data_IF_045893721395
#
_entry.id   IF_045893721395
#
_cell.length_a   1.000
_cell.length_b   1.000
_cell.length_c   1.000
_cell.angle_alpha   90.00
_cell.angle_beta   90.00
_cell.angle_gamma   90.00
#
_symmetry.space_group_name_H-M   'P 1'
#
loop_
_entity.id
_entity.type
_entity.pdbx_description
1 polymer ?
#
# COMPACT_ATOMS: atom_id res chain seq x y z
N UNK A 1 -41.75 22.92 -30.26
CA UNK A 1 -40.59 23.68 -29.54
C UNK A 1 -40.41 22.96 -27.71
N UNK A 2 -39.60 22.19 -27.31
CA UNK A 2 -39.95 22.25 -26.48
C UNK A 2 -38.69 22.08 -25.73
N UNK A 3 -37.44 22.64 -25.03
CA UNK A 3 -36.10 22.46 -25.06
C UNK A 3 -36.00 21.80 -23.71
N UNK A 4 -35.82 20.95 -23.68
CA UNK A 4 -35.45 20.20 -22.51
C UNK A 4 -34.06 20.50 -22.20
N UNK A 5 -33.92 20.84 -20.88
CA UNK A 5 -32.18 21.55 -20.23
C UNK A 5 -31.75 20.51 -19.51
N UNK A 6 -30.88 19.75 -19.90
CA UNK A 6 -29.98 18.76 -19.56
C UNK A 6 -29.09 19.22 -18.33
N UNK A 7 -29.51 19.38 -17.29
CA UNK A 7 -28.30 19.41 -16.37
C UNK A 7 -27.52 18.16 -16.44
N UNK A 8 -26.31 18.45 -16.23
CA UNK A 8 -25.29 17.58 -16.04
C UNK A 8 -24.65 17.94 -14.89
N UNK A 9 -25.03 17.08 -13.93
CA UNK A 9 -24.65 17.35 -12.81
C UNK A 9 -22.96 16.42 -12.50
N UNK A 10 -22.34 17.22 -12.35
CA UNK A 10 -20.96 16.27 -12.22
C UNK A 10 -20.67 16.22 -10.69
N UNK A 11 -21.07 15.20 -10.60
CA UNK A 11 -20.93 14.10 -9.11
C UNK A 11 -19.36 14.15 -8.79
N UNK A 12 -18.58 15.06 -8.05
CA UNK A 12 -17.18 14.97 -8.46
C UNK A 12 -17.22 14.56 -6.68
N UNK A 13 -17.73 13.73 -6.31
CA UNK A 13 -17.55 13.24 -4.71
C UNK A 13 -15.45 12.83 -4.12
N UNK A 14 -15.30 13.97 -4.10
CA UNK A 14 -14.01 14.25 -3.52
C UNK A 14 -13.96 13.31 -1.90
N UNK A 15 -13.96 12.31 -1.63
CA UNK A 15 -13.80 11.54 -0.82
C UNK A 15 -12.37 11.93 0.10
N UNK A 16 -13.16 13.41 0.88
CA UNK A 16 -11.91 14.01 1.67
C UNK A 16 -11.13 12.71 2.73
N UNK A 17 -10.42 11.77 2.52
CA UNK A 17 -9.84 10.91 3.21
C UNK A 17 -9.19 11.90 4.50
N UNK A 18 -9.55 11.67 5.55
CA UNK A 18 -9.09 12.38 6.44
C UNK A 18 -7.59 12.14 6.88
N UNK A 19 -6.72 13.10 6.52
CA UNK A 19 -5.58 13.06 7.13
C UNK A 19 -5.10 13.15 8.53
N UNK A 20 -5.01 11.88 9.11
CA UNK A 20 -4.77 11.99 10.06
C UNK A 20 -3.68 13.07 10.56
N UNK A 21 -4.15 13.88 11.66
CA UNK A 21 -2.65 14.66 12.46
C UNK A 21 -1.58 14.26 12.65
N UNK A 22 -0.63 14.91 12.52
CA UNK A 22 0.66 14.63 13.18
C UNK A 22 0.36 14.42 14.61
N UNK A 23 -0.47 14.99 15.27
CA UNK A 23 -0.92 14.98 16.81
C UNK A 23 -1.20 13.23 16.98
N UNK A 24 -1.56 12.45 16.60
CA UNK A 24 -2.31 11.29 16.82
C UNK A 24 -0.90 10.42 16.90
N UNK A 25 0.16 10.84 16.20
CA UNK A 25 1.31 10.01 16.10
C UNK A 25 2.08 10.46 17.00
N UNK A 26 1.99 11.55 17.57
CA UNK A 26 2.64 11.79 18.95
C UNK A 26 2.10 11.30 20.12
N UNK A 27 0.52 10.91 20.48
CA UNK A 27 0.14 10.18 21.19
C UNK A 27 0.67 8.70 21.53
N UNK A 28 1.36 8.21 20.56
CA UNK A 28 2.15 6.95 20.56
C UNK A 28 3.53 6.62 21.44
N UNK A 29 3.83 8.43 21.36
CA UNK A 29 5.34 8.43 21.99
C UNK A 29 5.52 8.27 23.76
N UNK A 30 4.35 7.51 24.21
CA UNK A 30 4.58 7.06 25.47
C UNK A 30 3.96 5.93 26.07
N UNK A 31 3.93 4.64 24.85
CA UNK A 31 4.21 3.39 24.94
C UNK A 31 5.17 2.41 24.43
N UNK A 32 5.99 1.92 25.10
CA UNK A 32 7.32 0.88 24.86
C UNK A 32 7.10 -0.01 24.44
N UNK A 33 7.50 -0.32 23.77
CA UNK A 33 7.38 -2.05 23.35
C UNK A 33 7.23 -2.98 24.79
N UNK A 34 8.21 -2.46 25.79
CA UNK A 34 8.29 -3.24 27.36
C UNK A 34 6.83 -3.20 27.50
N UNK A 35 5.68 -1.94 27.68
CA UNK A 35 4.90 -1.62 28.13
C UNK A 35 3.53 -3.08 27.80
N UNK A 36 3.39 -3.22 26.61
CA UNK A 36 2.87 -4.28 25.69
C UNK A 36 2.98 -5.85 26.63
N UNK A 37 1.77 -6.58 25.94
CA UNK A 37 2.05 -7.68 26.31
C UNK A 37 2.68 -8.65 25.57
N UNK A 38 3.61 -9.28 26.52
CA UNK A 38 4.54 -10.54 26.09
C UNK A 38 4.53 -10.87 24.46
N UNK A 39 2.94 -11.88 24.74
CA UNK A 39 2.45 -11.57 23.27
C UNK A 39 2.39 -10.36 22.38
N UNK A 40 2.05 -9.35 22.03
CA UNK A 40 1.81 -8.37 21.38
C UNK A 40 3.60 -8.12 21.07
N UNK A 41 4.83 -8.01 21.85
CA UNK A 41 5.56 -7.55 21.50
C UNK A 41 6.53 -8.76 20.78
N UNK A 42 6.15 -10.14 20.59
CA UNK A 42 6.36 -11.42 19.76
C UNK A 42 5.91 -11.08 18.77
N UNK A 43 4.75 -10.13 18.15
CA UNK A 43 3.95 -10.62 16.92
C UNK A 43 4.64 -9.20 16.48
N UNK A 44 4.95 -7.84 17.26
CA UNK A 44 5.39 -6.90 16.65
C UNK A 44 7.11 -7.11 16.43
N UNK A 45 7.93 -7.76 17.19
CA UNK A 45 9.55 -7.89 16.75
C UNK A 45 8.89 -8.68 15.14
N UNK A 46 8.64 -9.88 15.05
CA UNK A 46 8.57 -11.24 14.00
C UNK A 46 7.60 -10.24 12.41
N UNK A 47 6.63 -9.75 12.98
CA UNK A 47 6.21 -9.05 12.00
C UNK A 47 6.98 -7.10 11.54
N UNK A 48 7.38 -6.47 12.07
CA UNK A 48 7.99 -5.36 11.84
C UNK A 48 9.77 -5.57 11.05
N UNK A 49 10.19 -7.09 11.05
CA UNK A 49 11.35 -6.96 10.80
C UNK A 49 10.76 -8.00 8.89
N UNK A 50 9.60 -8.50 8.75
CA UNK A 50 9.03 -8.67 7.24
C UNK A 50 8.80 -7.70 6.68
N UNK A 51 8.21 -6.47 7.19
CA UNK A 51 8.03 -5.30 6.56
C UNK A 51 8.89 -4.53 6.22
N UNK A 52 10.10 -4.71 6.63
CA UNK A 52 11.47 -3.93 6.32
C UNK A 52 11.86 -4.35 4.82
N UNK A 53 11.38 -5.66 4.66
CA UNK A 53 11.75 -6.10 3.26
C UNK A 53 10.88 -5.84 2.20
N UNK A 54 9.10 -5.94 3.05
CA UNK A 54 8.07 -6.04 2.05
C UNK A 54 7.84 -4.09 1.51
N UNK A 55 8.39 -3.32 2.49
CA UNK A 55 8.42 -2.16 1.62
C UNK A 55 9.43 -2.02 0.50
N UNK A 56 10.91 -2.24 0.67
CA UNK A 56 11.61 -2.16 -0.80
C UNK A 56 10.66 -2.69 -2.10
N UNK A 57 10.35 -4.17 -1.94
CA UNK A 57 9.91 -4.25 -2.66
C UNK A 57 8.68 -3.77 -3.08
N UNK A 58 7.43 -3.19 -2.92
CA UNK A 58 6.54 -2.24 -2.66
C UNK A 58 6.41 -0.84 -3.45
N UNK A 59 8.25 -0.26 -3.62
CA UNK A 59 8.63 0.26 -4.00
C UNK A 59 9.42 0.31 -5.43
N UNK A 60 10.33 -0.60 -5.35
CA UNK A 60 10.98 -1.16 -6.66
C UNK A 60 10.45 -2.05 -7.41
N UNK A 61 9.45 -2.65 -7.35
CA UNK A 61 8.54 -3.33 -7.91
C UNK A 61 7.38 -2.97 -8.53
N UNK A 62 6.44 -2.21 -7.62
CA UNK A 62 5.49 -1.47 -7.67
C UNK A 62 5.42 -0.28 -8.75
N UNK A 63 6.19 0.80 -8.09
CA UNK A 63 6.02 1.72 -8.43
C UNK A 63 6.63 2.04 -9.95
N UNK A 64 7.77 1.63 -9.82
CA UNK A 64 8.24 1.76 -11.50
C UNK A 64 7.99 1.36 -12.50
N UNK A 65 6.95 -0.06 -12.48
CA UNK A 65 6.60 -0.84 -13.02
C UNK A 65 5.30 -0.81 -13.45
N UNK A 66 4.77 0.50 -12.60
CA UNK A 66 3.32 1.56 -13.01
C UNK A 66 3.60 3.06 -13.54
N UNK A 67 4.84 3.37 -13.84
CA UNK A 67 5.05 4.10 -14.47
C UNK A 67 5.70 3.59 -16.17
N UNK A 68 5.56 2.67 -16.35
CA UNK A 68 5.44 1.95 -17.63
C UNK A 68 4.31 1.14 -18.12
N UNK A 69 3.55 1.74 -18.79
CA UNK A 69 2.50 1.36 -19.43
C UNK A 69 2.51 -0.25 -19.36
N UNK A 70 3.57 -0.44 -20.60
CA UNK A 70 3.76 -1.93 -20.76
C UNK A 70 4.47 -3.18 -19.63
N UNK A 71 4.32 -2.89 -19.02
CA UNK A 71 4.39 -3.70 -17.36
C UNK A 71 3.65 -3.52 -16.72
N UNK A 72 1.81 -3.12 -17.28
CA UNK A 72 1.02 -3.47 -16.06
C UNK A 72 0.22 -4.56 -16.18
N UNK A 73 0.62 -5.52 -16.86
CA UNK A 73 0.36 -6.90 -16.75
C UNK A 73 0.99 -7.57 -15.65
N UNK A 74 2.28 -7.47 -15.67
CA UNK A 74 2.75 -7.79 -14.50
C UNK A 74 2.91 -7.22 -13.76
N UNK A 75 2.57 -5.82 -13.49
CA UNK A 75 1.99 -5.18 -11.59
C UNK A 75 0.38 -5.48 -11.39
N UNK A 76 -0.44 -5.92 -12.38
CA UNK A 76 -1.33 -6.65 -12.44
C UNK A 76 -1.36 -8.50 -11.70
N UNK A 77 -0.30 -8.80 -11.99
CA UNK A 77 0.13 -10.39 -11.53
C UNK A 77 0.18 -10.49 -10.02
N UNK A 78 1.30 -9.44 -9.72
CA UNK A 78 0.97 -9.10 -7.88
C UNK A 78 0.67 -8.91 -7.56
N UNK A 79 -0.68 -8.11 -7.65
CA UNK A 79 -1.77 -7.96 -7.07
C UNK A 79 -3.20 -9.11 -7.09
N UNK A 80 -2.83 -9.86 -8.29
CA UNK A 80 -3.72 -11.13 -7.94
C UNK A 80 -3.32 -11.94 -7.72
N UNK A 81 -4.03 -13.18 -7.13
CA UNK A 81 -4.28 -14.02 -6.36
C UNK A 81 -4.33 -15.20 -7.52
N UNK A 82 -3.13 -16.30 -7.13
CA UNK A 82 -4.03 -17.56 -8.19
C UNK A 82 -4.61 -18.80 -7.58
N UNK A 83 -5.75 -18.69 -7.79
CA UNK A 83 -6.73 -19.15 -8.07
C UNK A 83 -6.87 -20.57 -8.96
N UNK A 84 -5.43 -21.49 -8.64
CA UNK A 84 -5.53 -22.37 -9.66
C UNK A 84 -6.08 -23.44 -8.74
N UNK A 85 -6.88 -24.30 -9.15
CA UNK A 85 -7.40 -25.31 -8.51
C UNK A 85 -6.79 -26.30 -7.86
N UNK A 86 -5.50 -26.31 -7.55
CA UNK A 86 -4.43 -26.87 -7.15
C UNK A 86 -3.65 -26.68 -5.57
N UNK A 87 -3.44 -25.01 -6.10
CA UNK A 87 -3.32 -24.09 -4.55
C UNK A 87 -3.84 -22.60 -5.33
N UNK A 88 -4.56 -22.08 -3.75
CA UNK A 88 -4.68 -21.20 -3.57
C UNK A 88 -3.52 -20.35 -3.35
N UNK A 89 -3.02 -19.43 -3.90
CA UNK A 89 -1.69 -18.41 -3.67
C UNK A 89 -2.28 -17.22 -3.34
N UNK A 90 -2.21 -16.46 -2.07
CA UNK A 90 -2.63 -14.99 -2.18
C UNK A 90 -1.17 -14.52 -2.91
N UNK A 91 -1.91 -12.90 -3.16
CA UNK A 91 -1.31 -11.73 -3.72
C UNK A 91 0.12 -11.73 -2.82
N UNK A 92 1.62 -10.87 -3.82
CA UNK A 92 2.60 -10.78 -3.65
C UNK A 92 1.91 -9.56 -2.38
N UNK A 93 1.31 -8.79 -2.75
CA UNK A 93 1.16 -7.38 -1.85
C UNK A 93 0.49 -7.90 -0.87
N UNK A 94 -0.67 -8.90 -0.50
CA UNK A 94 -1.63 -9.23 0.59
C UNK A 94 -0.24 -10.72 1.25
N UNK A 95 0.28 -10.92 0.99
CA UNK A 95 1.14 -11.90 1.25
C UNK A 95 2.66 -11.25 2.35
N UNK A 96 3.15 -9.98 1.39
CA UNK A 96 4.08 -9.11 2.17
C UNK A 96 3.95 -8.19 2.85
N UNK A 97 3.38 -7.41 2.54
CA UNK A 97 2.78 -6.44 3.27
C UNK A 97 1.76 -5.95 3.98
N UNK A 98 0.41 -6.39 3.30
CA UNK A 98 -0.95 -6.67 4.18
C UNK A 98 -1.11 -7.88 5.05
N UNK A 99 -0.98 -8.42 5.33
CA UNK A 99 -0.46 -9.99 5.70
C UNK A 99 0.03 -9.65 7.14
N UNK A 100 1.27 -9.19 7.22
CA UNK A 100 2.48 -9.00 8.31
C UNK A 100 1.37 -7.32 9.16
N UNK A 101 0.80 -6.60 7.88
CA UNK A 101 0.48 -5.07 9.27
C UNK A 101 -0.56 -5.57 9.87
N UNK A 102 -1.62 -6.28 9.19
CA UNK A 102 -3.01 -7.19 9.99
C UNK A 102 -2.57 -8.01 10.63
N UNK A 103 -1.61 -8.74 10.95
CA UNK A 103 -1.22 -9.41 11.96
C UNK A 103 -1.05 -8.21 12.96
N UNK A 104 -0.05 -7.81 12.97
CA UNK A 104 0.03 -6.13 13.95
C UNK A 104 -0.95 -5.65 13.80
N UNK A 105 -1.82 -5.23 13.45
CA UNK A 105 -3.20 -4.96 13.68
C UNK A 105 -4.03 -5.36 14.62
N UNK A 106 -3.92 -6.93 14.48
CA UNK A 106 -4.60 -7.87 15.42
C UNK A 106 -3.83 -8.44 16.65
N UNK A 107 -2.50 -8.22 16.53
CA UNK A 107 -2.15 -8.74 17.86
C UNK A 107 -1.29 -7.74 18.74
N UNK A 108 -1.69 -6.37 18.43
CA UNK A 108 -2.09 -4.84 19.51
C UNK A 108 -3.07 -4.66 19.83
N UNK A 109 -3.10 -4.18 21.49
CA UNK A 109 -3.98 -3.10 21.51
C UNK A 109 -4.22 -2.22 21.14
N UNK A 110 -5.90 -2.14 21.43
CA UNK A 110 -6.41 -0.97 20.19
C UNK A 110 -5.75 0.47 20.51
N UNK A 111 -5.72 0.51 21.96
CA UNK A 111 -5.05 2.00 22.52
C UNK A 111 -3.66 2.30 22.68
N UNK A 112 -3.17 0.80 22.13
CA UNK A 112 -1.60 1.05 21.43
C UNK A 112 -1.20 0.68 20.04
N UNK A 113 -2.08 0.98 19.43
CA UNK A 113 -2.30 1.32 18.04
C UNK A 113 -2.57 0.62 16.94
N UNK A 114 -3.04 -0.36 17.47
CA UNK A 114 -3.67 -1.09 16.82
C UNK A 114 -4.76 -1.09 15.75
N UNK A 115 -5.78 -0.32 16.28
CA UNK A 115 -6.86 0.68 15.89
C UNK A 115 -6.24 1.25 14.38
N UNK A 116 -5.41 2.28 14.65
CA UNK A 116 -4.52 2.94 13.72
C UNK A 116 -3.83 1.71 12.55
N UNK A 117 -3.60 1.31 12.40
CA UNK A 117 -2.67 0.01 11.82
C UNK A 117 -3.72 -0.84 11.31
N UNK A 118 -4.92 -1.24 11.85
CA UNK A 118 -5.97 -1.91 10.81
C UNK A 118 -7.27 -0.74 10.11
N UNK A 119 -6.63 0.80 10.53
CA UNK A 119 -7.44 1.58 9.51
C UNK A 119 -5.93 1.54 8.43
N UNK A 120 -5.16 1.87 8.33
CA UNK A 120 -4.23 1.51 7.56
C UNK A 120 -3.80 0.39 6.68
N UNK A 121 -4.25 -0.71 7.29
CA UNK A 121 -4.34 -1.90 6.17
C UNK A 121 -5.92 -1.98 5.39
N UNK A 122 -6.87 -1.35 6.09
CA UNK A 122 -8.32 -0.90 5.36
C UNK A 122 -7.83 -0.26 4.04
N UNK A 123 -7.02 0.92 4.19
CA UNK A 123 -6.56 1.72 2.85
C UNK A 123 -6.29 1.35 2.05
N UNK A 124 -5.05 0.57 2.55
CA UNK A 124 -3.85 0.27 1.78
C UNK A 124 -4.87 -0.74 1.13
N UNK A 125 -5.22 -1.66 1.65
CA UNK A 125 -6.57 -2.61 0.72
C UNK A 125 -7.34 -1.83 -0.39
N UNK A 126 -7.98 -0.73 0.25
CA UNK A 126 -9.28 -0.18 -0.57
C UNK A 126 -8.40 0.15 -2.22
N UNK A 127 -6.88 0.91 -1.69
CA UNK A 127 -6.43 1.48 -2.85
C UNK A 127 -5.71 0.62 -3.79
N UNK A 128 -5.41 -0.53 -3.38
CA UNK A 128 -4.64 -2.20 -3.87
C UNK A 128 -5.90 -2.51 -5.17
N UNK A 129 -7.31 -2.33 -4.42
CA UNK A 129 -7.95 -3.44 -5.04
C UNK A 129 -8.98 -1.95 -6.37
N UNK A 130 -8.72 -1.30 -5.69
CA UNK A 130 -9.37 -0.01 -7.14
C UNK A 130 -7.64 -0.29 -8.20
N UNK A 131 -6.24 -0.08 -7.79
CA UNK A 131 -5.76 0.01 -9.05
C UNK A 131 -5.85 -1.17 -9.22
N UNK A 132 -5.88 -2.45 -8.74
CA UNK A 132 -6.07 -3.82 -9.44
C UNK A 132 -7.35 -3.57 -10.35
N UNK A 133 -8.62 -3.10 -10.61
CA UNK A 133 -9.57 -2.58 -11.16
C UNK A 133 -9.38 -2.16 -12.22
N UNK A 134 -8.33 -0.98 -11.94
CA UNK A 134 -8.15 -0.03 -13.16
C UNK A 134 -7.33 -1.07 -14.26
N UNK A 135 -6.20 -1.52 -13.44
CA UNK A 135 -4.48 -2.34 -14.38
C UNK A 135 -5.66 -3.68 -14.88
N UNK A 136 -6.79 -4.47 -14.45
CA UNK A 136 -7.61 -5.64 -15.07
C UNK A 136 -8.69 -4.95 -16.37
N UNK A 137 -8.87 -3.50 -16.07
CA UNK A 137 -9.58 -2.93 -16.98
C UNK A 137 -10.91 -2.90 -16.64
N UNK A 138 -11.40 -3.73 -15.61
CA UNK A 138 -12.98 -3.72 -15.39
C UNK A 138 -13.57 -2.56 -14.62
N UNK A 139 -12.63 -1.42 -14.94
CA UNK A 139 -13.52 0.15 -14.73
C UNK A 139 -14.76 0.38 -15.13
N UNK A 140 -15.48 0.68 -14.09
CA UNK A 140 -17.17 1.18 -14.58
C UNK A 140 -16.89 2.49 -14.67
N UNK A 141 -15.87 3.28 -14.53
CA UNK A 141 -16.20 4.41 -14.83
C UNK A 141 -15.38 5.60 -16.16
N UNK A 142 -14.48 4.74 -16.78
CA UNK A 142 -13.74 5.31 -18.06
C UNK A 142 -13.50 4.33 -19.10
N UNK A 143 -14.11 4.82 -19.97
CA UNK A 143 -14.48 4.04 -21.31
C UNK A 143 -12.96 4.32 -22.03
N UNK A 144 -11.91 3.95 -21.41
CA UNK A 144 -10.54 4.03 -21.77
C UNK A 144 -9.70 3.04 -21.42
N UNK A 145 -10.55 1.52 -20.86
CA UNK A 145 -9.82 0.86 -19.81
C UNK A 145 -9.56 -0.21 -20.39
N UNK A 146 -8.26 -0.09 -21.26
CA UNK A 146 -6.94 -1.62 -21.56
C UNK A 146 -5.53 -0.71 -21.42
N UNK A 147 -5.32 -1.27 -20.14
CA UNK A 147 -3.53 -1.53 -19.95
C UNK A 147 -3.20 -2.98 -19.88
N UNK A 148 -4.45 -3.72 -19.72
CA UNK A 148 -3.84 -5.28 -19.76
C UNK A 148 -3.80 -5.54 -21.32
N UNK A 149 -4.53 -5.44 -22.43
CA UNK A 149 -5.34 -6.06 -23.33
C UNK A 149 -4.43 -5.29 -24.51
N UNK A 150 -3.39 -4.41 -24.58
CA UNK A 150 -2.50 -4.09 -25.20
C UNK A 150 -3.11 -2.83 -26.14
N UNK A 151 -3.75 -2.11 -25.49
CA UNK A 151 -4.87 -0.83 -26.42
C UNK A 151 -3.60 0.23 -25.46
N UNK A 152 -3.70 1.43 -25.94
CA UNK A 152 -3.57 2.38 -25.89
C UNK A 152 -3.82 3.30 -24.04
N UNK A 153 -3.21 3.31 -23.23
CA UNK A 153 -3.55 3.81 -21.96
C UNK A 153 -3.95 5.20 -21.88
N UNK A 154 -4.84 5.94 -21.93
CA UNK A 154 -5.24 7.38 -21.63
C UNK A 154 -3.96 7.98 -20.59
N UNK A 155 -3.34 9.38 -20.59
CA UNK A 155 -2.79 9.85 -19.92
C UNK A 155 -3.68 10.14 -18.28
N UNK A 156 -4.82 10.51 -18.37
CA UNK A 156 -5.74 9.63 -17.26
C UNK A 156 -5.95 8.91 -16.50
N UNK A 157 -5.94 7.51 -17.38
CA UNK A 157 -6.19 6.26 -16.49
C UNK A 157 -4.56 5.97 -15.91
N UNK A 158 -3.73 6.58 -16.33
CA UNK A 158 -2.05 5.97 -15.89
C UNK A 158 -2.41 7.30 -14.98
N UNK A 159 -2.40 8.36 -14.57
CA UNK A 159 -2.43 9.41 -13.43
C UNK A 159 -3.58 8.66 -12.61
N UNK A 160 -4.31 8.46 -12.83
CA UNK A 160 -5.70 7.54 -11.77
C UNK A 160 -4.74 6.41 -11.40
N UNK A 161 -4.20 5.59 -11.99
CA UNK A 161 -3.37 4.38 -11.23
C UNK A 161 -2.27 5.32 -10.00
N UNK A 162 -1.83 5.91 -10.70
CA UNK A 162 -0.47 6.13 -10.05
C UNK A 162 -0.76 7.32 -8.38
N UNK A 163 -2.20 7.94 -8.80
CA UNK A 163 -2.80 8.43 -7.23
C UNK A 163 -3.35 7.63 -6.63
N UNK A 164 -3.97 6.00 -6.81
CA UNK A 164 -4.32 5.12 -6.02
C UNK A 164 -2.87 4.45 -5.96
N UNK A 165 -1.84 4.02 -6.50
CA UNK A 165 -0.31 3.79 -5.18
C UNK A 165 -0.23 4.50 -4.48
N UNK A 166 0.26 5.96 -4.56
CA UNK A 166 0.11 6.93 -3.75
C UNK A 166 -0.91 6.98 -2.57
N UNK A 167 -2.29 6.47 -2.60
CA UNK A 167 -3.12 6.41 -2.13
C UNK A 167 -2.69 5.25 -0.62
N UNK A 168 -2.23 4.21 -1.65
CA UNK A 168 -1.68 2.98 -1.00
C UNK A 168 -0.65 3.37 0.00
N UNK A 169 0.12 3.83 -0.87
CA UNK A 169 1.66 4.37 -0.08
C UNK A 169 1.76 4.97 1.22
N UNK A 170 0.46 6.11 1.22
CA UNK A 170 0.41 7.03 2.11
C UNK A 170 -0.69 5.85 3.85
N UNK A 171 -1.12 5.01 3.35
CA UNK A 171 -1.82 4.23 3.85
C UNK A 171 -0.68 3.61 5.11
N UNK A 172 0.42 2.90 3.73
CA UNK A 172 1.42 1.77 4.20
C UNK A 172 2.01 2.67 4.92
N UNK A 173 2.57 3.62 5.29
CA UNK A 173 3.53 4.87 5.78
C UNK A 173 2.97 5.08 7.12
N UNK A 174 1.39 5.45 7.26
CA UNK A 174 0.95 5.29 8.59
C UNK A 174 0.96 4.22 9.20
N UNK A 175 0.91 2.60 8.65
CA UNK A 175 0.67 1.78 9.47
C UNK A 175 2.31 1.19 10.24
N UNK A 176 3.19 2.36 9.21
CA UNK A 176 4.71 2.00 9.66
C UNK A 176 5.13 2.90 10.77
N UNK A 177 4.83 4.30 10.91
CA UNK A 177 4.52 5.51 11.69
C UNK A 177 4.69 5.20 12.95
N UNK A 178 3.25 4.49 13.03
CA UNK A 178 2.59 3.50 14.54
C UNK A 178 3.55 2.53 14.17
N UNK A 179 4.66 1.36 13.91
CA UNK A 179 5.37 0.05 14.07
C UNK A 179 6.68 0.87 14.64
N UNK A 180 6.92 1.47 13.90
CA UNK A 180 8.53 2.63 14.43
C UNK A 180 8.25 3.36 15.66
N UNK A 181 6.96 4.07 16.15
CA UNK A 181 6.90 4.54 17.41
C UNK A 181 6.77 3.91 18.44
N UNK A 182 6.41 2.58 18.33
CA UNK A 182 6.16 1.54 19.09
C UNK A 182 7.53 0.75 19.15
N UNK A 183 8.28 0.07 18.76
CA UNK A 183 9.57 0.05 18.26
C UNK A 183 10.25 0.81 18.87
N UNK A 184 10.36 2.04 19.14
CA UNK A 184 11.41 3.11 19.52
C UNK A 184 12.04 2.59 21.17
N UNK A 185 13.42 2.49 21.14
CA UNK A 185 14.18 1.94 21.96
C UNK A 185 13.81 0.59 22.14
N UNK A 186 13.65 0.19 21.14
CA UNK A 186 13.56 -1.65 21.45
C UNK A 186 14.95 -2.05 20.30
N UNK A 187 15.07 -3.81 20.38
CA UNK A 187 16.04 -3.98 19.43
C UNK A 187 15.31 -3.78 17.58
N UNK A 188 14.35 -3.67 17.82
CA UNK A 188 13.35 -3.22 16.49
C UNK A 188 13.87 -2.40 15.53
N UNK A 189 14.73 -3.15 14.44
CA UNK A 189 15.12 -1.50 13.35
C UNK A 189 14.12 -0.97 12.77
N UNK A 190 14.25 0.73 12.29
CA UNK A 190 13.17 1.36 12.36
C UNK A 190 12.81 0.96 10.48
N UNK A 191 11.48 1.42 10.26
CA UNK A 191 11.08 0.62 9.11
C UNK A 191 11.26 2.09 7.88
N UNK A 192 12.14 1.93 7.40
CA UNK A 192 12.18 3.10 6.05
C UNK A 192 10.64 3.01 5.72
N UNK A 193 10.49 4.47 5.43
CA UNK A 193 9.14 5.15 5.02
C UNK A 193 9.63 4.34 3.70
N UNK A 194 8.28 3.95 2.67
CA UNK A 194 7.92 4.18 1.01
C UNK A 194 7.83 5.59 1.09
N UNK A 195 9.01 5.84 -0.19
CA UNK A 195 8.73 7.21 -1.03
C UNK A 195 8.17 7.42 -2.12
N UNK A 196 7.72 8.49 -2.14
CA UNK A 196 6.93 8.74 -3.15
C UNK A 196 7.26 8.59 -4.59
N UNK A 197 6.57 8.47 -5.84
CA UNK A 197 7.04 7.64 -7.13
C UNK A 197 7.99 9.67 -7.29
N UNK A 198 7.85 10.70 -6.97
CA UNK A 198 9.00 11.75 -7.41
C UNK A 198 10.01 11.40 -7.01
N UNK A 199 10.10 11.04 -5.29
CA UNK A 199 11.51 10.90 -4.19
C UNK A 199 12.11 9.57 -5.09
N UNK A 200 11.20 8.71 -5.86
CA UNK A 200 12.05 7.35 -6.49
C UNK A 200 13.30 7.44 -7.22
N UNK A 201 12.99 8.66 -7.61
CA UNK A 201 13.79 8.99 -8.92
C UNK A 201 15.46 9.27 -8.45
N UNK A 202 15.86 9.20 -7.27
CA UNK A 202 17.09 9.85 -6.81
C UNK A 202 17.29 8.36 -5.79
N UNK A 203 16.72 7.45 -5.75
CA UNK A 203 16.96 6.50 -4.81
C UNK A 203 17.79 4.96 -4.88
N UNK A 204 18.95 5.56 -5.96
CA UNK A 204 19.58 4.66 -6.93
C UNK A 204 20.38 3.40 -5.46
N UNK A 205 20.72 3.93 -4.38
CA UNK A 205 21.67 3.30 -3.57
C UNK A 205 20.60 2.47 -2.70
N UNK A 206 19.42 2.42 -1.98
CA UNK A 206 18.47 1.59 -1.92
C UNK A 206 18.23 0.08 -2.75
N UNK A 207 17.72 0.91 -3.97
CA UNK A 207 17.69 -0.02 -5.46
C UNK A 207 18.87 -1.29 -5.64
N UNK A 208 20.18 -0.60 -5.47
CA UNK A 208 21.22 -1.93 -4.98
C UNK A 208 21.42 -3.01 -4.17
N UNK A 209 20.83 -2.59 -2.86
CA UNK A 209 20.31 -3.24 -1.86
C UNK A 209 19.18 -4.45 -2.07
N UNK A 210 18.38 -3.91 -2.32
CA UNK A 210 16.99 -4.36 -3.03
C UNK A 210 17.34 -5.45 -4.36
N UNK A 211 17.92 -5.12 -5.37
CA UNK A 211 17.96 -6.31 -6.29
C UNK A 211 19.28 -7.05 -5.73
N UNK A 212 19.82 -7.09 -4.57
CA UNK A 212 20.96 -8.30 -3.58
C UNK A 212 20.16 -8.81 -3.31
N UNK A 213 19.31 -8.53 -2.13
CA UNK A 213 18.66 -9.44 -2.06
C UNK A 213 17.37 -10.29 -2.72
N UNK A 214 17.11 -9.86 -4.04
CA UNK A 214 16.41 -10.37 -4.80
C UNK A 214 16.91 -11.17 -5.68
N UNK A 215 18.45 -11.49 -5.70
CA UNK A 215 18.95 -12.17 -6.46
C UNK A 215 19.64 -13.35 -5.37
N UNK A 216 19.73 -13.38 -4.17
CA UNK A 216 19.94 -14.26 -2.97
C UNK A 216 18.56 -14.80 -2.45
N UNK A 217 17.45 -15.01 -2.86
CA UNK A 217 16.24 -14.95 -2.67
C UNK A 217 15.98 -16.07 -3.92
#
# INVERSE_FOLDING_TARGET
RGQVSLQKAASSALLAWSLASPAALASYGGFSVEDLPPQSQKVLVSNAQRLVFAVDAYVFDLAEDLEDTTKWADVLGQLQSSSDARFVSVSRIERDVISPLRSLSQGLPEDAGGADIDEAVNGLVVSMAKLRMILSGNTITVFDAAGANGSAVSPAVKKEALDLWEDGRNSLNRGIDVVNALADGSEVKPIGKVPSIAETKGLKRNRERYMSYKRDA
#
